data_IF_861776729842
#
_entry.id   IF_861776729842
#
_cell.length_a   1.000
_cell.length_b   1.000
_cell.length_c   1.000
_cell.angle_alpha   90.00
_cell.angle_beta   90.00
_cell.angle_gamma   90.00
#
_symmetry.space_group_name_H-M   'P 1'
#
loop_
_entity.id
_entity.type
_entity.pdbx_description
1 polymer ?
#
# COMPACT_ATOMS: atom_id res chain seq x y z
N UNK A 1 -30.06 27.61 -2.69
CA UNK A 1 -30.97 27.20 -1.74
C UNK A 1 -31.26 25.10 -1.94
N UNK A 2 -31.34 25.20 -3.82
CA UNK A 2 -31.75 24.03 -3.90
C UNK A 2 -30.06 23.21 -3.80
N UNK A 3 -28.79 23.63 -4.72
CA UNK A 3 -27.62 22.89 -4.41
C UNK A 3 -27.08 22.36 -3.45
N UNK A 4 -27.06 23.03 -2.12
CA UNK A 4 -27.06 22.64 -0.86
C UNK A 4 -28.10 21.69 0.08
N UNK A 5 -28.77 21.29 -0.53
CA UNK A 5 -29.99 20.26 -0.35
C UNK A 5 -29.52 18.64 -1.26
N UNK A 6 -28.81 18.74 -2.45
CA UNK A 6 -27.91 17.85 -3.34
C UNK A 6 -26.87 17.31 -2.66
N UNK A 7 -25.94 18.46 -2.07
CA UNK A 7 -24.58 18.29 -1.23
C UNK A 7 -25.12 16.89 -0.08
N UNK A 8 -26.16 17.45 0.59
CA UNK A 8 -26.48 16.37 1.83
C UNK A 8 -26.25 14.87 1.60
N UNK A 9 -26.88 14.42 0.81
CA UNK A 9 -26.64 12.82 0.34
C UNK A 9 -24.58 12.31 0.38
N UNK A 10 -24.50 13.56 -0.66
CA UNK A 10 -22.94 12.97 -1.17
C UNK A 10 -21.93 13.00 0.40
N UNK A 11 -22.70 13.94 0.79
CA UNK A 11 -21.37 14.28 2.08
C UNK A 11 -21.92 13.33 3.37
N UNK A 12 -22.74 13.47 3.71
CA UNK A 12 -23.43 12.09 4.19
C UNK A 12 -22.57 10.34 3.81
N UNK A 13 -22.69 10.13 2.85
CA UNK A 13 -22.11 8.85 2.32
C UNK A 13 -20.97 8.72 2.64
N UNK A 14 -19.82 9.73 2.52
CA UNK A 14 -18.47 10.25 2.52
C UNK A 14 -18.37 9.96 4.19
N UNK A 15 -19.20 10.68 4.45
CA UNK A 15 -18.90 10.53 6.52
C UNK A 15 -18.90 9.19 6.27
N UNK A 16 -20.04 8.71 6.49
CA UNK A 16 -20.43 6.80 7.13
C UNK A 16 -19.11 6.31 5.98
N UNK A 17 -18.38 6.28 4.92
CA UNK A 17 -17.42 5.60 4.96
C UNK A 17 -15.98 6.15 5.16
N UNK A 18 -15.71 7.20 5.82
CA UNK A 18 -15.15 7.96 6.58
C UNK A 18 -14.68 6.99 8.27
N UNK A 19 -16.36 7.12 8.41
CA UNK A 19 -16.76 6.59 9.99
C UNK A 19 -15.97 4.89 9.42
N UNK A 20 -16.68 4.62 9.34
CA UNK A 20 -16.58 3.10 8.64
C UNK A 20 -14.75 3.02 8.80
N UNK A 21 -14.22 3.56 8.23
CA UNK A 21 -12.60 3.42 7.89
C UNK A 21 -11.78 3.75 9.20
N UNK A 22 -12.41 4.93 10.28
CA UNK A 22 -12.24 5.01 11.23
C UNK A 22 -12.09 4.11 12.31
N UNK A 23 -13.53 3.44 12.37
CA UNK A 23 -13.62 2.48 13.13
C UNK A 23 -12.94 0.80 13.15
N UNK A 24 -12.25 0.82 11.81
CA UNK A 24 -11.40 -0.25 11.31
C UNK A 24 -10.32 -0.10 11.85
N UNK A 25 -9.94 1.41 11.61
CA UNK A 25 -8.11 1.80 12.22
C UNK A 25 -8.11 1.56 13.99
N UNK A 26 -9.63 1.68 14.69
CA UNK A 26 -8.97 1.79 16.05
C UNK A 26 -9.35 0.44 16.63
N UNK A 27 -10.20 -0.37 16.07
CA UNK A 27 -10.31 -1.90 16.13
C UNK A 27 -8.92 -2.72 16.02
N UNK A 28 -8.13 -2.25 14.73
CA UNK A 28 -7.43 -2.77 14.71
C UNK A 28 -5.99 -2.39 14.99
N UNK A 29 -5.64 -0.82 15.78
CA UNK A 29 -5.37 -0.54 16.90
C UNK A 29 -5.27 -1.05 18.02
N UNK A 30 -6.67 -1.14 18.39
CA UNK A 30 -6.62 -2.04 20.04
C UNK A 30 -6.23 -3.22 19.37
N UNK A 31 -6.44 -3.84 18.44
CA UNK A 31 -5.76 -5.54 18.55
C UNK A 31 -4.30 -6.10 18.87
N UNK A 32 -3.64 -4.91 18.08
CA UNK A 32 -2.04 -4.76 17.70
C UNK A 32 -1.58 -4.11 19.31
N UNK A 33 -2.36 -3.57 19.66
CA UNK A 33 -1.93 -3.25 21.36
C UNK A 33 -2.34 -3.94 22.13
N UNK A 34 -3.07 -5.09 22.29
CA UNK A 34 -3.79 -6.40 23.26
C UNK A 34 -2.31 -7.29 22.86
N UNK A 35 -2.37 -7.28 21.38
CA UNK A 35 -1.20 -8.65 20.66
C UNK A 35 -0.08 -8.42 21.16
N UNK A 36 0.53 -6.96 21.22
CA UNK A 36 1.83 -6.32 21.82
C UNK A 36 2.48 -6.93 22.81
N UNK A 37 1.72 -7.62 24.17
CA UNK A 37 2.58 -7.69 25.18
C UNK A 37 2.90 -9.86 24.81
N UNK A 38 4.45 -9.37 25.13
CA UNK A 38 5.21 -10.55 24.43
C UNK A 38 5.37 -11.66 25.34
N UNK A 39 4.93 -12.55 24.75
CA UNK A 39 5.55 -14.06 24.99
C UNK A 39 6.93 -14.53 24.88
N UNK A 40 7.84 -14.51 24.83
CA UNK A 40 9.18 -14.96 23.98
C UNK A 40 8.63 -16.38 23.69
N UNK A 41 7.58 -17.19 23.86
CA UNK A 41 7.69 -18.24 23.27
C UNK A 41 6.84 -18.36 22.04
N UNK A 42 6.22 -17.07 22.15
CA UNK A 42 5.53 -16.96 20.90
C UNK A 42 5.54 -16.02 19.69
N UNK A 43 7.02 -15.45 19.62
CA UNK A 43 7.38 -14.64 18.54
C UNK A 43 7.06 -14.83 17.10
N UNK A 44 7.16 -16.41 16.53
CA UNK A 44 6.80 -16.11 15.25
C UNK A 44 4.88 -15.88 15.44
N UNK A 45 4.33 -16.32 15.91
CA UNK A 45 3.06 -15.74 15.90
C UNK A 45 2.27 -14.86 16.03
N UNK A 46 3.03 -14.00 17.27
CA UNK A 46 3.15 -11.97 17.11
C UNK A 46 3.36 -11.59 15.99
N UNK A 47 4.65 -12.05 15.48
CA UNK A 47 5.06 -11.38 14.24
C UNK A 47 3.51 -11.27 12.86
N UNK A 48 3.22 -12.86 12.92
CA UNK A 48 2.09 -13.56 12.05
C UNK A 48 0.87 -12.10 12.17
N UNK A 49 0.34 -11.99 13.49
CA UNK A 49 -0.70 -11.94 13.45
C UNK A 49 -0.60 -9.85 13.78
N UNK A 50 0.51 -9.42 14.11
CA UNK A 50 0.96 -7.68 14.08
C UNK A 50 0.96 -7.59 12.35
N UNK A 51 1.35 -8.49 12.15
CA UNK A 51 1.71 -7.81 10.20
C UNK A 51 0.37 -8.66 9.34
N UNK A 52 -1.02 -9.20 10.04
CA UNK A 52 -1.85 -9.59 8.92
C UNK A 52 -2.73 -8.36 9.55
N UNK A 53 -2.68 -8.57 11.24
CA UNK A 53 -3.56 -6.81 11.46
C UNK A 53 -3.51 -5.62 10.40
N UNK A 54 -2.22 -5.74 10.35
CA UNK A 54 -1.37 -4.52 9.33
C UNK A 54 -2.01 -4.38 8.22
N UNK A 55 -1.72 -5.37 7.43
CA UNK A 55 -1.83 -5.52 5.90
C UNK A 55 -3.71 -5.50 5.77
N UNK A 56 -4.11 -6.57 6.88
CA UNK A 56 -5.71 -5.88 6.87
C UNK A 56 -6.26 -4.73 6.96
N UNK A 57 -5.76 -4.07 7.81
CA UNK A 57 -6.33 -2.79 7.90
C UNK A 57 -6.05 -1.76 6.83
N UNK A 58 -4.84 -1.50 5.98
CA UNK A 58 -4.47 -0.97 5.08
C UNK A 58 -5.51 -1.22 4.12
N UNK A 59 -5.41 -2.56 3.26
CA UNK A 59 -6.29 -3.42 2.49
C UNK A 59 -7.35 -2.16 2.66
N UNK A 60 -8.71 -3.15 3.34
CA UNK A 60 -9.87 -2.67 4.28
C UNK A 60 -9.96 -0.78 4.18
N UNK A 61 -9.08 -0.20 3.95
CA UNK A 61 -8.91 1.72 4.05
C UNK A 61 -9.03 1.96 2.39
N UNK A 62 -7.93 1.06 1.93
CA UNK A 62 -7.68 1.33 0.55
C UNK A 62 -9.09 0.78 -0.32
N UNK A 63 -10.19 -0.17 0.00
CA UNK A 63 -10.95 -0.65 -0.65
C UNK A 63 -12.20 0.47 -0.69
N UNK A 64 -12.27 1.18 0.57
CA UNK A 64 -13.06 2.76 0.61
C UNK A 64 -12.66 3.63 0.47
N UNK A 65 -11.37 3.75 0.11
CA UNK A 65 -10.09 4.90 -0.89
C UNK A 65 -10.86 4.87 -2.39
N UNK A 66 -11.04 3.68 -2.50
CA UNK A 66 -10.83 3.22 -4.04
C UNK A 66 -12.73 3.77 -4.19
N UNK A 67 -13.41 3.36 -3.43
CA UNK A 67 -14.81 3.91 -3.60
C UNK A 67 -14.84 5.33 -3.45
N UNK A 68 -14.36 6.10 -2.38
CA UNK A 68 -14.39 7.42 -2.43
C UNK A 68 -13.96 8.51 -3.74
N UNK A 69 -13.22 7.41 -4.38
CA UNK A 69 -12.08 8.02 -5.81
C UNK A 69 -12.99 8.13 -6.53
N UNK A 70 -14.24 7.30 -7.05
CA UNK A 70 -14.83 7.32 -8.08
C UNK A 70 -16.22 8.08 -7.70
N UNK A 71 -16.57 8.89 -6.68
CA UNK A 71 -17.51 9.61 -6.39
C UNK A 71 -17.41 10.90 -7.44
N UNK A 72 -16.24 11.32 -7.25
CA UNK A 72 -16.27 12.82 -8.11
C UNK A 72 -14.57 12.65 -8.89
N UNK A 73 -14.39 11.69 -10.04
CA UNK A 73 -13.35 11.45 -10.88
C UNK A 73 -13.05 12.74 -11.50
N UNK A 74 -13.89 13.71 -11.74
CA UNK A 74 -13.43 15.35 -12.41
C UNK A 74 -12.47 15.95 -11.71
N UNK A 75 -12.28 15.76 -10.68
CA UNK A 75 -11.56 16.52 -9.38
C UNK A 75 -10.44 15.63 -8.07
N UNK A 76 -9.61 15.72 -8.89
CA UNK A 76 -8.80 14.25 -8.25
C UNK A 76 -8.49 14.77 -6.88
N UNK A 77 -8.54 15.97 -6.03
CA UNK A 77 -8.39 16.51 -5.60
C UNK A 77 -8.33 16.19 -3.44
N UNK A 78 -9.94 16.11 -4.10
CA UNK A 78 -10.46 15.48 -2.42
C UNK A 78 -10.24 13.84 -2.46
N UNK A 79 -9.70 12.66 -3.37
CA UNK A 79 -9.04 11.88 -3.31
C UNK A 79 -7.92 11.74 -3.33
N UNK A 80 -7.24 12.29 -3.54
CA UNK A 80 -5.49 12.64 -3.53
C UNK A 80 -5.88 13.23 -1.70
N UNK A 81 -6.13 14.07 -1.21
CA UNK A 81 -6.62 14.85 0.11
C UNK A 81 -6.70 13.17 0.82
N UNK A 82 -7.82 12.15 0.68
CA UNK A 82 -7.54 11.31 1.42
C UNK A 82 -6.59 10.28 1.67
N UNK A 83 -6.12 9.89 0.49
CA UNK A 83 -4.80 9.27 0.19
C UNK A 83 -3.73 9.85 1.10
N UNK A 84 -3.53 10.54 0.93
CA UNK A 84 -2.35 11.72 2.12
C UNK A 84 -2.82 11.21 3.02
N UNK A 85 -3.77 11.75 3.37
CA UNK A 85 -4.33 11.37 5.13
C UNK A 85 -4.22 9.96 5.90
N UNK A 86 -5.06 9.09 4.98
CA UNK A 86 -4.59 7.61 5.32
C UNK A 86 -3.39 7.21 5.29
N UNK A 87 -2.57 7.36 4.15
CA UNK A 87 -1.15 7.07 4.27
C UNK A 87 -0.67 7.52 5.56
N UNK A 88 -1.14 9.09 6.03
CA UNK A 88 -0.58 9.21 7.74
C UNK A 88 -1.06 8.35 8.44
N UNK A 89 -2.37 8.07 8.60
CA UNK A 89 -2.59 7.18 9.39
C UNK A 89 -2.55 5.96 9.32
N UNK A 90 -2.26 5.48 8.04
CA UNK A 90 -1.21 4.04 8.15
C UNK A 90 0.35 4.51 8.36
N UNK A 91 1.01 5.36 8.36
CA UNK A 91 2.44 5.34 8.81
C UNK A 91 2.77 5.72 10.49
N UNK A 92 1.41 6.01 11.00
CA UNK A 92 1.63 6.40 12.36
C UNK A 92 0.68 4.90 13.30
N UNK A 93 -0.37 4.20 12.29
CA UNK A 93 -0.94 2.66 13.18
C UNK A 93 -0.04 1.76 12.97
N UNK A 94 0.78 1.82 11.96
CA UNK A 94 1.55 0.44 11.49
C UNK A 94 2.74 0.42 11.50
N UNK A 95 3.43 0.92 12.61
CA UNK A 95 4.91 1.32 13.03
C UNK A 95 5.55 -0.51 13.32
N UNK A 96 6.12 -0.88 12.71
CA UNK A 96 7.08 -2.33 13.47
C UNK A 96 6.62 -3.34 12.38
N UNK A 97 5.97 -2.95 11.25
CA UNK A 97 5.24 -4.00 10.30
C UNK A 97 5.52 -3.19 9.05
N UNK A 98 5.58 -4.25 7.99
CA UNK A 98 5.66 -4.14 6.66
C UNK A 98 4.62 -3.96 6.02
N UNK A 99 3.53 -4.60 5.88
CA UNK A 99 2.38 -4.12 4.97
C UNK A 99 2.25 -4.08 3.70
N UNK A 100 4.21 -4.46 2.94
CA UNK A 100 4.28 -4.70 1.12
C UNK A 100 5.65 -5.45 1.26
N UNK A 101 5.35 -6.64 0.25
CA UNK A 101 6.03 -7.62 0.15
C UNK A 101 7.34 -7.17 -0.55
N UNK A 102 7.35 -6.31 -1.08
CA UNK A 102 8.56 -5.52 -1.68
C UNK A 102 9.60 -5.01 -0.54
N UNK A 103 9.20 -4.80 0.66
CA UNK A 103 9.68 -4.12 1.69
C UNK A 103 10.55 -5.29 2.51
N UNK A 104 9.69 -6.47 2.61
CA UNK A 104 10.04 -7.38 3.64
C UNK A 104 11.55 -8.43 2.14
N UNK A 105 11.16 -8.21 0.72
CA UNK A 105 12.06 -8.84 -0.07
C UNK A 105 13.43 -7.47 0.29
N UNK A 106 13.17 -6.35 0.59
CA UNK A 106 14.33 -5.26 0.10
C UNK A 106 14.81 -5.38 1.79
N UNK A 107 14.16 -5.82 2.61
CA UNK A 107 14.86 -6.64 4.16
C UNK A 107 15.43 -7.63 3.99
N UNK A 108 15.36 -8.45 2.83
CA UNK A 108 16.11 -9.40 3.21
C UNK A 108 16.97 -9.62 2.41
N UNK A 109 16.98 -8.77 0.89
CA UNK A 109 18.25 -8.74 0.58
C UNK A 109 19.40 -7.63 0.93
N UNK A 110 19.04 -7.07 2.15
CA UNK A 110 20.19 -6.08 2.75
C UNK A 110 20.59 -6.34 4.00
N UNK A 111 19.96 -7.90 4.49
CA UNK A 111 20.39 -8.55 5.61
C UNK A 111 19.94 -8.17 7.01
N UNK A 112 18.96 -7.36 6.64
CA UNK A 112 17.89 -7.22 7.98
C UNK A 112 16.96 -7.22 8.24
N UNK A 113 16.42 -8.67 7.90
CA UNK A 113 15.45 -9.70 8.15
C UNK A 113 15.97 -11.19 7.71
N UNK A 114 15.43 -12.29 8.36
CA UNK A 114 15.75 -13.50 8.32
C UNK A 114 14.87 -13.94 7.21
N UNK A 115 15.37 -15.07 6.35
CA UNK A 115 14.23 -15.78 5.36
C UNK A 115 13.09 -16.05 6.22
N UNK A 116 13.15 -16.68 7.19
CA UNK A 116 12.13 -16.82 8.02
C UNK A 116 11.28 -16.43 8.55
N UNK A 117 11.47 -15.30 9.15
CA UNK A 117 10.97 -14.10 9.56
C UNK A 117 10.06 -13.42 8.76
N UNK A 118 10.49 -13.58 7.27
CA UNK A 118 10.37 -12.95 6.24
C UNK A 118 9.13 -13.69 5.30
N UNK A 119 9.04 -15.15 5.56
CA UNK A 119 7.97 -15.97 5.25
C UNK A 119 6.91 -15.92 5.79
N UNK A 120 7.25 -15.69 7.23
CA UNK A 120 5.86 -15.14 8.38
C UNK A 120 5.36 -14.08 7.81
N UNK A 121 6.04 -13.19 7.92
CA UNK A 121 5.51 -11.83 7.17
C UNK A 121 4.50 -11.86 6.00
N UNK A 122 5.29 -12.41 5.07
CA UNK A 122 4.33 -12.69 3.67
C UNK A 122 3.59 -13.39 3.43
N UNK A 123 3.58 -14.70 4.12
CA UNK A 123 1.96 -15.47 4.88
C UNK A 123 0.66 -14.49 5.10
N UNK A 124 1.51 -13.65 6.43
CA UNK A 124 0.64 -12.96 7.23
C UNK A 124 -0.26 -11.63 6.22
N UNK A 125 0.77 -11.44 5.87
CA UNK A 125 0.36 -10.15 4.42
C UNK A 125 -1.06 -10.68 2.98
N UNK A 126 -0.64 -11.66 2.73
CA UNK A 126 -1.24 -12.56 1.74
C UNK A 126 -2.66 -12.58 2.67
N UNK A 127 -2.50 -13.31 3.48
CA UNK A 127 -3.69 -13.73 4.17
C UNK A 127 -4.50 -12.59 4.52
N UNK A 128 -4.36 -11.41 5.53
CA UNK A 128 -4.57 -9.91 5.84
C UNK A 128 -4.91 -9.52 4.34
N UNK A 129 -4.52 -9.37 2.96
CA UNK A 129 -5.23 -9.11 1.70
C UNK A 129 -6.43 -9.73 1.43
N UNK A 130 -6.19 -11.70 1.49
CA UNK A 130 -7.30 -11.92 0.72
C UNK A 130 -8.53 -11.87 1.96
N UNK A 131 -8.18 -11.76 3.31
CA UNK A 131 -9.38 -11.68 4.15
C UNK A 131 -10.52 -10.03 4.06
N UNK A 132 -9.14 -9.46 3.93
CA UNK A 132 -9.98 -7.94 4.03
C UNK A 132 -10.52 -7.70 2.53
N UNK A 133 -10.37 -8.51 1.74
CA UNK A 133 -11.39 -8.33 0.33
C UNK A 133 -12.96 -9.35 0.88
N UNK A 134 -12.80 -10.07 1.68
CA UNK A 134 -14.15 -10.97 2.06
C UNK A 134 -14.90 -9.95 3.11
N UNK A 135 -14.00 -9.47 4.19
CA UNK A 135 -14.45 -8.14 5.36
C UNK A 135 -15.36 -7.20 4.24
N UNK A 136 -14.56 -6.83 3.65
CA UNK A 136 -15.47 -5.15 2.82
C UNK A 136 -16.28 -5.65 1.75
N UNK A 137 -16.32 -6.89 1.23
CA UNK A 137 -17.60 -7.64 0.63
C UNK A 137 -18.86 -7.61 1.38
N UNK A 138 -18.69 -8.11 2.72
CA UNK A 138 -19.37 -8.62 3.84
C UNK A 138 -19.31 -6.72 4.40
N UNK A 139 -19.41 -6.04 4.75
CA UNK A 139 -19.35 -4.85 5.37
C UNK A 139 -20.17 -4.03 4.41
N UNK A 140 -19.83 -3.82 3.04
CA UNK A 140 -21.11 -3.40 1.81
C UNK A 140 -22.08 -3.99 1.66
N UNK A 141 -22.14 -4.89 1.96
CA UNK A 141 -23.52 -5.68 2.09
C UNK A 141 -24.55 -5.17 3.07
N UNK A 142 -23.93 -4.74 4.30
CA UNK A 142 -25.14 -4.06 4.83
C UNK A 142 -25.24 -2.56 4.52
N UNK A 143 -24.97 -2.11 3.04
CA UNK A 143 -25.26 -1.13 2.53
C UNK A 143 -25.76 0.29 3.19
N UNK A 144 -24.42 0.34 3.91
CA UNK A 144 -24.26 1.83 4.56
C UNK A 144 -24.62 2.99 4.49
N UNK A 145 -24.15 3.26 2.77
CA UNK A 145 -24.00 4.05 1.73
C UNK A 145 -25.07 3.74 0.34
N UNK A 146 -25.66 4.41 -0.15
CA UNK A 146 -25.81 4.08 -1.91
C UNK A 146 -24.68 3.22 -2.75
N UNK A 147 -23.22 3.54 -2.28
CA UNK A 147 -22.28 2.90 -2.93
C UNK A 147 -21.69 1.45 -2.15
N UNK A 148 -22.33 1.33 -1.19
CA UNK A 148 -22.12 -0.04 -0.47
C UNK A 148 -22.72 -1.37 -1.26
N UNK A 149 -21.96 -1.82 -2.06
CA UNK A 149 -22.69 -2.86 -3.03
C UNK A 149 -21.95 -4.07 -2.76
N UNK A 150 -22.37 -5.57 -2.70
CA UNK A 150 -21.52 -6.45 -1.98
C UNK A 150 -21.16 -6.83 -3.52
N UNK A 151 -21.63 -6.93 -4.64
CA UNK A 151 -21.19 -7.08 -6.04
C UNK A 151 -19.60 -6.64 -6.26
N UNK A 152 -19.62 -5.69 -6.20
CA UNK A 152 -18.69 -4.25 -6.34
C UNK A 152 -17.31 -4.69 -6.14
N UNK A 153 -17.33 -5.49 -4.70
CA UNK A 153 -15.81 -5.73 -4.69
C UNK A 153 -15.53 -6.89 -5.49
N UNK A 154 -16.31 -7.93 -6.35
CA UNK A 154 -15.78 -8.97 -7.30
C UNK A 154 -15.99 -8.63 -8.62
N UNK A 155 -16.81 -7.14 -8.54
CA UNK A 155 -17.00 -6.97 -10.19
C UNK A 155 -15.37 -6.44 -10.95
N UNK A 156 -14.79 -6.86 -11.82
CA UNK A 156 -13.87 -6.50 -12.03
C UNK A 156 -13.83 -5.08 -12.73
N UNK A 157 -12.81 -4.11 -12.10
CA UNK A 157 -12.47 -2.67 -13.03
C UNK A 157 -11.16 -3.33 -12.65
N UNK A 158 -10.44 -3.32 -14.05
CA UNK A 158 -8.85 -3.37 -14.57
C UNK A 158 -8.41 -2.30 -14.31
N UNK A 159 -7.46 -2.14 -13.31
CA UNK A 159 -6.62 -0.83 -12.82
C UNK A 159 -5.32 -0.69 -14.12
N UNK A 160 -5.10 -1.53 -15.19
CA UNK A 160 -3.76 -1.41 -16.37
C UNK A 160 -4.99 -0.79 -17.42
N UNK A 161 -4.53 0.87 -17.57
CA UNK A 161 -5.09 1.62 -18.46
C UNK A 161 -4.13 1.47 -20.10
N UNK A 162 -2.96 1.35 -19.68
CA UNK A 162 -1.81 1.52 -20.77
C UNK A 162 -1.29 -0.20 -20.99
N UNK A 163 -0.72 -0.26 -22.41
CA UNK A 163 0.15 -1.44 -22.60
C UNK A 163 1.03 -2.40 -21.61
N UNK A 164 0.89 -3.51 -21.98
CA UNK A 164 1.40 -3.78 -20.45
C UNK A 164 2.97 -3.46 -20.58
N UNK A 165 3.92 -3.47 -21.69
CA UNK A 165 5.54 -3.23 -20.73
C UNK A 165 5.15 -1.89 -20.48
N UNK A 166 4.13 -0.62 -20.59
CA UNK A 166 4.45 0.22 -20.09
C UNK A 166 3.93 0.37 -18.51
N UNK A 167 2.87 -0.76 -18.25
CA UNK A 167 2.47 -1.03 -16.62
C UNK A 167 3.50 -1.28 -16.13
N UNK A 168 4.34 -2.20 -16.65
CA UNK A 168 5.85 -2.92 -15.65
C UNK A 168 6.65 -1.68 -15.62
N UNK A 169 6.64 -0.80 -16.70
CA UNK A 169 7.86 0.23 -16.00
C UNK A 169 7.46 1.17 -15.05
N UNK A 170 5.95 1.82 -15.14
CA UNK A 170 5.03 2.58 -14.38
C UNK A 170 5.56 1.85 -12.86
N UNK A 171 4.92 0.45 -12.73
CA UNK A 171 5.29 -0.04 -11.43
C UNK A 171 6.74 -0.04 -10.70
N UNK A 172 7.39 -0.45 -11.37
CA UNK A 172 8.82 -0.34 -11.78
C UNK A 172 9.07 0.86 -11.10
N UNK A 173 9.02 1.53 -11.80
CA UNK A 173 9.49 3.40 -11.19
C UNK A 173 9.00 3.77 -10.16
N UNK A 174 7.41 3.33 -9.87
CA UNK A 174 6.99 3.91 -8.78
C UNK A 174 7.62 3.22 -7.48
N UNK A 175 7.87 1.99 -7.34
CA UNK A 175 8.62 0.97 -6.56
C UNK A 175 10.10 1.55 -5.97
N UNK A 176 10.28 1.94 -7.14
CA UNK A 176 12.00 1.96 -6.95
C UNK A 176 12.03 3.24 -6.38
N UNK A 177 11.01 4.57 -6.67
CA UNK A 177 11.31 5.78 -6.10
C UNK A 177 10.49 5.81 -4.36
N UNK A 178 9.56 4.66 -4.30
CA UNK A 178 9.47 4.95 -3.07
C UNK A 178 10.26 4.29 -2.04
N UNK A 179 10.86 3.08 -2.47
CA UNK A 179 11.60 2.45 -1.79
C UNK A 179 12.88 3.20 -1.46
N UNK A 180 13.75 3.62 -2.50
CA UNK A 180 14.70 4.67 -2.25
C UNK A 180 14.43 5.93 -1.45
N UNK A 181 13.14 6.11 -1.11
CA UNK A 181 12.87 7.13 -0.29
C UNK A 181 12.71 6.60 1.07
N UNK A 182 11.92 5.35 1.03
CA UNK A 182 11.83 4.60 2.46
C UNK A 182 13.64 4.08 3.06
N UNK A 183 14.52 3.72 2.04
CA UNK A 183 15.83 3.53 2.77
C UNK A 183 16.64 5.04 3.34
N UNK A 184 16.37 5.95 1.94
CA UNK A 184 17.69 7.14 2.58
C UNK A 184 16.52 7.92 3.58
N UNK A 185 15.36 7.94 3.99
CA UNK A 185 14.44 8.62 5.19
C UNK A 185 15.03 8.40 6.60
N UNK A 186 15.65 7.17 6.68
CA UNK A 186 15.75 6.62 7.99
C UNK A 186 15.91 6.99 8.94
N UNK A 187 17.10 8.12 8.79
CA UNK A 187 17.73 9.03 9.61
C UNK A 187 16.90 10.14 9.65
N UNK A 188 15.55 10.65 9.12
CA UNK A 188 14.87 11.75 9.06
C UNK A 188 14.21 11.50 10.73
N UNK A 189 13.52 11.94 11.24
CA UNK A 189 12.71 12.07 12.41
C UNK A 189 11.68 11.95 12.07
N UNK A 190 11.30 10.38 12.75
CA UNK A 190 10.14 9.73 12.42
C UNK A 190 8.49 10.47 11.95
N UNK A 191 8.18 11.58 12.69
CA UNK A 191 7.02 12.14 12.37
C UNK A 191 7.44 12.76 10.83
N UNK A 192 7.68 13.35 10.71
CA UNK A 192 8.82 13.99 9.31
C UNK A 192 9.12 12.94 8.08
N UNK A 193 9.82 11.79 8.77
CA UNK A 193 9.61 10.88 7.74
C UNK A 193 8.28 9.94 7.28
N UNK A 194 6.95 10.07 8.17
CA UNK A 194 6.04 9.36 8.15
C UNK A 194 5.16 10.45 7.06
N UNK A 195 5.60 12.09 7.23
CA UNK A 195 4.70 13.44 6.35
C UNK A 195 5.08 13.16 4.85
N UNK A 196 6.69 12.59 4.60
CA UNK A 196 7.35 12.58 3.49
C UNK A 196 6.66 11.58 2.53
N UNK A 197 6.96 10.22 3.38
CA UNK A 197 6.28 9.30 3.14
C UNK A 197 5.18 9.51 1.92
N UNK A 198 4.27 10.13 3.19
CA UNK A 198 2.53 10.31 2.51
C UNK A 198 2.63 11.06 1.05
N UNK A 199 3.36 12.26 1.60
CA UNK A 199 3.33 13.15 0.21
C UNK A 199 3.96 12.60 -0.97
N UNK A 200 4.94 11.60 -0.68
CA UNK A 200 5.39 10.85 -1.78
C UNK A 200 4.62 9.71 -2.61
N UNK A 201 3.86 9.14 -1.95
CA UNK A 201 2.62 8.09 -2.15
C UNK A 201 1.76 8.42 -2.84
N UNK A 202 1.22 9.95 -2.37
CA UNK A 202 0.20 10.58 -2.70
C UNK A 202 0.71 11.21 -4.97
N UNK A 203 1.98 11.71 -4.60
CA UNK A 203 2.30 12.37 -5.59
C UNK A 203 2.53 10.92 -6.77
N UNK A 204 3.07 9.76 -6.52
CA UNK A 204 2.91 8.49 -7.38
C UNK A 204 1.82 8.06 -7.67
N UNK A 205 0.91 8.24 -7.15
CA UNK A 205 -0.59 8.10 -7.19
C UNK A 205 -1.46 9.16 -7.75
N UNK A 206 -1.01 10.32 -7.91
CA UNK A 206 -1.39 11.36 -8.90
C UNK A 206 -0.77 10.80 -10.34
N UNK A 207 0.85 10.73 -10.03
CA UNK A 207 1.34 10.63 -11.51
C UNK A 207 1.21 9.17 -12.35
N UNK A 208 1.10 7.88 -11.61
CA UNK A 208 0.59 7.03 -12.16
C UNK A 208 -0.51 6.42 -11.59
N UNK A 209 -1.55 6.96 -11.28
CA UNK A 209 -3.02 6.04 -10.40
C UNK A 209 -3.62 5.62 -11.50
N UNK A 210 -4.04 6.52 -12.77
CA UNK A 210 -4.71 6.11 -13.74
C UNK A 210 -4.20 5.84 -14.66
N UNK A 211 -3.01 4.87 -14.87
CA UNK A 211 -2.61 4.13 -15.52
C UNK A 211 -2.34 2.52 -15.33
N UNK A 212 -1.76 2.36 -13.70
CA UNK A 212 -1.76 1.44 -13.47
C UNK A 212 -2.55 0.79 -11.98
N UNK A 213 -3.00 1.99 -11.11
CA UNK A 213 -3.15 2.33 -9.88
C UNK A 213 -2.36 2.79 -8.79
N UNK A 214 -1.06 2.66 -9.80
CA UNK A 214 0.23 2.88 -9.04
C UNK A 214 0.41 2.08 -7.56
N UNK A 215 0.30 0.70 -7.29
CA UNK A 215 0.21 0.18 -6.44
C UNK A 215 1.43 -0.10 -5.71
N UNK A 216 2.43 -0.69 -6.03
CA UNK A 216 3.79 -0.85 -5.86
C UNK A 216 4.08 -1.70 -4.15
N UNK A 217 2.94 -2.25 -4.42
CA UNK A 217 2.67 -3.14 -3.33
C UNK A 217 2.00 -4.43 -3.79
N UNK A 218 2.36 -5.73 -3.90
CA UNK A 218 2.02 -7.23 -4.46
C UNK A 218 0.69 -7.43 -3.72
N UNK A 219 0.75 -7.02 -2.21
CA UNK A 219 -0.28 -7.32 -1.41
C UNK A 219 -1.19 -6.85 -1.58
N UNK A 220 -0.98 -5.74 -1.65
CA UNK A 220 -2.26 -4.28 -1.97
C UNK A 220 -3.04 -5.14 -3.00
N UNK A 221 -2.13 -5.27 -4.33
CA UNK A 221 -2.72 -5.06 -5.27
C UNK A 221 -3.49 -6.70 -5.33
N UNK A 222 -3.11 -7.67 -4.89
CA UNK A 222 -3.90 -8.87 -4.57
C UNK A 222 -4.95 -8.61 -3.89
N UNK A 223 -5.18 -7.91 -3.22
CA UNK A 223 -6.48 -7.17 -1.76
C UNK A 223 -7.61 -7.08 -3.10
N UNK A 224 -7.04 -5.77 -4.31
CA UNK A 224 -7.77 -5.16 -4.98
C UNK A 224 -8.27 -5.20 -6.16
N UNK A 225 -7.34 -5.90 -6.98
CA UNK A 225 -7.35 -6.16 -8.45
C UNK A 225 -7.54 -7.73 -8.60
N UNK A 226 -6.67 -8.55 -7.85
CA UNK A 226 -6.43 -10.33 -8.33
C UNK A 226 -7.95 -10.77 -8.89
N UNK A 227 -9.20 -10.62 -8.42
CA UNK A 227 -10.02 -10.72 -9.46
C UNK A 227 -10.28 -10.17 -11.05
N UNK A 228 -9.92 -9.46 -11.47
CA UNK A 228 -10.11 -8.97 -12.54
C UNK A 228 -8.93 -9.83 -13.60
N UNK A 229 -7.71 -10.36 -12.86
CA UNK A 229 -7.54 -11.28 -13.55
C UNK A 229 -7.04 -13.00 -13.66
N UNK A 230 -8.61 -13.50 -13.26
CA UNK A 230 -8.79 -14.90 -13.20
C UNK A 230 -8.28 -15.31 -14.37
N UNK A 231 -8.51 -14.90 -15.28
CA UNK A 231 -8.19 -15.72 -16.93
C UNK A 231 -6.88 -14.99 -17.26
N UNK A 232 -5.50 -14.01 -16.39
CA UNK A 232 -5.06 -13.21 -16.88
C UNK A 232 -3.82 -12.92 -15.82
N UNK A 233 -3.52 -14.70 -15.14
CA UNK A 233 -2.84 -14.16 -13.86
C UNK A 233 -1.53 -13.80 -14.01
N UNK A 234 -1.12 -14.41 -15.03
CA UNK A 234 0.31 -13.47 -15.75
C UNK A 234 0.50 -12.28 -15.85
N UNK A 235 -0.18 -11.63 -16.09
CA UNK A 235 -0.15 -10.08 -16.28
C UNK A 235 -0.13 -9.69 -15.52
N UNK A 236 -1.18 -10.31 -14.20
CA UNK A 236 -1.03 -9.54 -12.92
C UNK A 236 0.52 -9.74 -12.13
N UNK A 237 0.99 -10.92 -12.08
CA UNK A 237 2.16 -11.01 -11.79
C UNK A 237 3.17 -10.67 -12.02
N UNK A 238 3.44 -10.13 -13.68
CA UNK A 238 4.27 -9.63 -14.22
C UNK A 238 4.45 -7.92 -13.61
N UNK A 239 2.95 -7.61 -13.87
CA UNK A 239 2.94 -6.17 -13.09
C UNK A 239 3.15 -5.81 -11.59
N UNK A 240 2.40 -6.22 -11.10
CA UNK A 240 2.16 -6.26 -9.35
C UNK A 240 3.33 -7.12 -8.57
N UNK A 241 3.89 -7.95 -9.12
CA UNK A 241 5.14 -8.61 -8.14
C UNK A 241 5.88 -8.26 -9.17
N UNK A 242 6.43 -8.83 -10.19
CA UNK A 242 7.97 -8.61 -10.30
C UNK A 242 8.21 -7.39 -11.07
N UNK A 243 7.18 -6.79 -11.18
CA UNK A 243 7.71 -5.19 -11.96
C UNK A 243 8.13 -4.09 -10.15
N UNK A 244 6.90 -4.70 -8.97
CA UNK A 244 8.21 -3.31 -7.87
C UNK A 244 9.17 -4.12 -7.38
N UNK A 245 8.91 -5.53 -7.33
CA UNK A 245 10.92 -6.02 -7.23
C UNK A 245 11.59 -6.06 -8.10
N UNK A 246 11.74 -5.68 -9.24
CA UNK A 246 12.36 -5.00 -9.86
C UNK A 246 13.07 -3.69 -9.64
N UNK A 247 11.83 -3.17 -9.14
CA UNK A 247 12.09 -1.69 -8.77
C UNK A 247 13.06 -1.61 -7.75
N UNK A 248 13.33 -2.53 -6.48
CA UNK A 248 13.89 -2.87 -5.35
C UNK A 248 15.38 -3.28 -5.80
N UNK A 249 15.51 -3.96 -6.87
CA UNK A 249 16.44 -4.67 -7.10
C UNK A 249 17.35 -3.18 -7.82
N UNK A 250 16.65 -2.93 -8.61
CA UNK A 250 17.51 -1.70 -9.10
C UNK A 250 17.97 -0.59 -8.29
N UNK A 251 17.16 -0.25 -7.34
CA UNK A 251 17.75 0.56 -5.93
C UNK A 251 18.91 0.03 -5.37
N UNK A 252 18.92 -0.96 -4.97
CA UNK A 252 20.23 -1.51 -4.43
C UNK A 252 20.88 -1.83 -5.34
N UNK A 253 21.06 -1.91 -6.62
CA UNK A 253 22.15 -1.54 -7.67
C UNK A 253 22.18 -0.46 -7.30
N UNK A 254 21.63 0.13 -7.56
CA UNK A 254 21.97 2.12 -7.87
C UNK A 254 22.75 2.50 -6.32
N UNK A 255 22.10 2.10 -5.32
CA UNK A 255 22.53 2.86 -4.04
C UNK A 255 24.07 1.92 -3.38
N UNK A 256 23.75 0.49 -3.66
CA UNK A 256 24.97 -0.22 -2.89
C UNK A 256 25.95 -0.36 -3.87
N UNK A 257 25.81 -0.18 -4.91
CA UNK A 257 26.88 -0.66 -6.22
C UNK A 257 27.53 0.53 -6.82
N UNK A 258 26.51 1.08 -7.84
CA UNK A 258 26.65 2.55 -8.45
C UNK A 258 27.45 3.95 -7.56
N UNK A 259 26.48 3.93 -6.88
CA UNK A 259 26.90 5.25 -6.23
C UNK A 259 28.36 5.44 -5.55
N UNK A 260 28.22 4.00 -4.84
CA UNK A 260 29.63 4.03 -3.94
C UNK A 260 31.26 4.10 -4.95
N UNK A 261 30.75 3.19 -6.13
CA UNK A 261 31.42 2.96 -7.05
C UNK A 261 32.11 4.56 -8.36
N UNK A 262 30.99 5.54 -8.24
CA UNK A 262 31.22 6.62 -8.61
C UNK A 262 32.23 8.09 -8.21
N UNK A 263 31.45 7.46 -6.45
CA UNK A 263 32.54 8.26 -5.59
C UNK A 263 33.44 7.91 -5.20
N UNK A 264 33.92 6.76 -5.56
CA UNK A 264 35.11 6.09 -5.18
C UNK A 264 36.09 6.32 -6.16
N UNK A 265 35.76 6.35 -7.08
CA UNK A 265 36.60 7.23 -8.76
C UNK A 265 36.84 8.23 -8.45
N UNK A 266 35.89 9.06 -8.21
CA UNK A 266 36.10 10.65 -7.77
C UNK A 266 37.08 11.36 -7.14
N UNK A 267 37.65 10.17 -5.63
CA UNK A 267 38.31 10.56 -5.11
C UNK A 267 39.81 10.07 -5.73
N UNK A 268 39.72 8.91 -6.08
CA UNK A 268 41.30 8.78 -6.96
C UNK A 268 41.73 9.30 -8.03
N UNK A 269 40.72 10.39 -8.52
CA UNK A 269 40.80 11.20 -9.65
C UNK A 269 41.43 12.58 -8.94
N UNK A 270 41.36 12.80 -7.63
CA UNK A 270 41.29 14.03 -7.45
C UNK A 270 42.85 13.90 -6.44
N UNK A 271 43.07 12.79 -6.30
CA UNK A 271 44.34 11.98 -5.49
C UNK A 271 46.04 12.38 -6.45
N UNK A 272 45.73 12.03 -8.22
CA UNK A 272 46.50 12.14 -8.60
C UNK A 272 46.75 13.75 -9.11
#
# INVERSE_FOLDING_TARGET
MTALRGLWPEVQDTCTSLGLMLLLVLFMGLARVVTRQPLHRFMMAHTFVLEFLATFQLCCCTHELQLLSEQEPAHPTWPLTLIYFFSLVHGLTLVGTSSNPCIVLMQMLLGGMSPETGAIRLLAQLIGALCSRYCISALWSLGLTKYHVKERTFACRNPIQVDLPKAIIIEAICSFIFHSALLHFQEIRTKLRIHLLAALITFLVYAGGSLTGAVFNPALALSLHFKCFDEAFLQFFMVYWIAPSLGILLMILMFSFFLPWLYNNHTTNKKE
#
